data_IF_742789013074
#
_entry.id   IF_742789013074
#
_cell.length_a   1.000
_cell.length_b   1.000
_cell.length_c   1.000
_cell.angle_alpha   90.00
_cell.angle_beta   90.00
_cell.angle_gamma   90.00
#
_symmetry.space_group_name_H-M   'P 1'
#
loop_
_entity.id
_entity.type
_entity.pdbx_description
1 polymer ?
#
# COMPACT_ATOMS: atom_id res chain seq x y z
N UNK A 1 -0.34 -16.07 2.93
CA UNK A 1 -1.74 -15.26 2.91
C UNK A 1 -2.29 -15.08 3.92
N UNK A 2 -2.10 -15.59 5.10
CA UNK A 2 -2.98 -15.54 6.00
C UNK A 2 -1.30 -14.73 7.50
N UNK A 3 -0.46 -15.65 7.06
CA UNK A 3 0.77 -15.16 7.62
C UNK A 3 1.25 -13.71 7.62
N UNK A 4 0.68 -13.60 6.19
CA UNK A 4 1.23 -11.89 5.75
C UNK A 4 0.51 -10.67 6.00
N UNK A 5 -1.25 -11.32 6.21
CA UNK A 5 -2.33 -10.48 6.64
C UNK A 5 -1.39 -9.74 8.26
N UNK A 6 -1.17 -10.68 9.15
CA UNK A 6 -0.70 -10.44 10.07
C UNK A 6 0.08 -9.64 10.39
N UNK A 7 1.08 -9.89 9.58
CA UNK A 7 2.79 -8.73 9.61
C UNK A 7 2.46 -7.89 9.07
N UNK A 8 1.70 -7.22 8.04
CA UNK A 8 0.97 -6.47 7.67
C UNK A 8 0.09 -5.67 8.71
N UNK A 9 -0.88 -5.90 9.03
CA UNK A 9 -1.47 -5.28 10.22
C UNK A 9 -0.43 -4.91 11.41
N UNK A 10 0.65 -5.45 11.46
CA UNK A 10 1.33 -4.73 12.65
C UNK A 10 1.80 -4.11 11.95
N UNK A 11 2.71 -4.27 10.76
CA UNK A 11 3.60 -2.92 10.22
C UNK A 11 2.92 -1.92 9.84
N UNK A 12 1.27 -1.59 9.46
CA UNK A 12 1.19 -0.66 9.25
C UNK A 12 0.18 0.05 10.94
N UNK A 13 0.10 -0.39 12.06
CA UNK A 13 0.04 0.16 12.92
C UNK A 13 1.17 0.76 13.26
N UNK A 14 2.49 0.69 13.15
CA UNK A 14 3.56 0.78 14.13
C UNK A 14 4.07 1.95 12.59
N UNK A 15 3.56 1.66 11.34
CA UNK A 15 3.68 3.12 9.99
C UNK A 15 2.71 3.86 10.58
N UNK A 16 1.27 3.52 10.39
CA UNK A 16 0.37 4.90 10.88
C UNK A 16 0.75 5.43 11.87
N UNK A 17 1.01 5.44 13.02
CA UNK A 17 1.36 5.87 14.12
C UNK A 17 2.58 6.80 14.27
N UNK A 18 3.24 6.50 13.84
CA UNK A 18 4.59 7.33 13.04
C UNK A 18 4.44 8.74 12.30
N UNK A 19 3.11 8.04 11.17
CA UNK A 19 3.20 9.28 9.93
C UNK A 19 2.15 9.99 10.84
N UNK A 20 1.07 9.54 11.71
CA UNK A 20 0.18 10.15 12.14
C UNK A 20 0.86 11.69 12.77
N UNK A 21 1.92 11.27 13.91
CA UNK A 21 2.62 11.91 14.42
C UNK A 21 3.38 13.24 13.66
N UNK A 22 4.18 12.77 12.75
CA UNK A 22 4.67 13.98 11.68
C UNK A 22 3.85 14.68 11.27
N UNK A 23 2.82 14.12 10.99
CA UNK A 23 2.11 15.40 9.79
C UNK A 23 1.36 16.48 10.67
N UNK A 24 1.56 16.13 12.55
CA UNK A 24 1.15 17.42 12.95
C UNK A 24 -0.87 17.55 13.30
N UNK A 25 -1.72 16.21 12.77
CA UNK A 25 -2.93 15.99 12.78
C UNK A 25 -3.00 16.46 14.34
N UNK A 26 -4.30 17.23 14.73
CA UNK A 26 -5.35 17.28 15.89
C UNK A 26 -5.49 15.46 15.73
N UNK A 27 -5.18 15.51 17.11
CA UNK A 27 -5.58 14.00 17.50
C UNK A 27 -7.18 14.04 17.73
N UNK A 28 -7.46 12.66 17.54
CA UNK A 28 -9.20 12.41 16.86
C UNK A 28 -8.63 10.55 16.50
N UNK A 29 -9.56 10.35 17.58
CA UNK A 29 -9.58 8.67 17.43
C UNK A 29 -10.72 8.20 16.21
N UNK A 30 -11.89 9.42 15.62
CA UNK A 30 -12.24 8.68 14.86
C UNK A 30 -11.34 9.33 13.46
N UNK A 31 -10.58 10.01 13.44
CA UNK A 31 -9.47 10.37 12.15
C UNK A 31 -8.46 9.17 12.13
N UNK A 32 -8.01 8.95 13.22
CA UNK A 32 -7.04 8.42 13.05
C UNK A 32 -7.48 6.91 13.03
N UNK A 33 -8.37 6.33 13.51
CA UNK A 33 -9.19 4.98 12.57
C UNK A 33 -9.75 4.82 11.08
N UNK A 34 -9.67 6.00 10.47
CA UNK A 34 -9.88 6.22 9.15
C UNK A 34 -8.78 6.36 8.34
N UNK A 35 -7.31 6.82 8.92
CA UNK A 35 -6.27 6.62 8.43
C UNK A 35 -5.54 5.38 8.47
N UNK A 36 -5.42 5.29 9.04
CA UNK A 36 -5.59 3.58 9.79
C UNK A 36 -6.13 2.41 8.70
N UNK A 37 -7.00 2.55 8.67
CA UNK A 37 -7.99 1.77 7.83
C UNK A 37 -7.63 2.06 6.09
N UNK A 38 -7.37 3.48 5.78
CA UNK A 38 -7.01 3.58 4.09
C UNK A 38 -5.65 3.28 4.12
N UNK A 39 -4.09 3.16 5.35
CA UNK A 39 -3.23 2.77 4.78
C UNK A 39 -3.31 1.43 5.19
N UNK A 40 -3.89 0.57 5.70
CA UNK A 40 -3.59 -0.65 5.61
C UNK A 40 -4.51 -1.47 4.40
N UNK A 41 -5.57 -1.10 4.26
CA UNK A 41 -6.14 -1.50 2.73
C UNK A 41 -4.98 -1.10 1.50
N UNK A 42 -4.54 -0.33 1.69
CA UNK A 42 -3.37 0.09 0.66
C UNK A 42 -1.90 -0.72 0.74
N UNK A 43 -1.61 -1.40 2.20
CA UNK A 43 -0.48 -1.69 2.13
C UNK A 43 -0.75 -3.35 1.82
N UNK A 44 -1.98 -3.90 1.75
CA UNK A 44 -2.44 -5.43 1.72
C UNK A 44 -2.82 -5.50 0.30
N UNK A 45 -3.06 -4.40 -0.46
CA UNK A 45 -3.70 -4.64 -2.13
C UNK A 45 -2.13 -4.73 -2.68
N UNK A 46 -1.03 -3.47 -2.19
CA UNK A 46 0.18 -3.84 -3.04
C UNK A 46 0.86 -5.31 -2.70
N UNK A 47 0.99 -5.75 -1.51
CA UNK A 47 1.33 -6.96 -0.91
C UNK A 47 1.32 -8.52 -1.89
N UNK A 48 -0.54 -8.21 -1.66
CA UNK A 48 -1.03 -9.35 -2.66
C UNK A 48 -1.27 -9.17 -4.19
N UNK A 49 -1.08 -7.99 -4.77
CA UNK A 49 -0.87 -7.94 -6.11
C UNK A 49 1.00 -8.13 -6.63
N UNK A 50 1.53 -7.71 -5.70
CA UNK A 50 3.07 -8.33 -5.69
C UNK A 50 2.84 -9.66 -5.64
N UNK A 51 2.11 -10.44 -4.77
CA UNK A 51 1.95 -11.91 -4.53
C UNK A 51 1.99 -12.90 -6.37
N UNK A 52 0.42 -12.26 -6.68
CA UNK A 52 -0.01 -12.38 -8.00
C UNK A 52 0.95 -12.40 -9.41
N UNK A 53 1.75 -11.21 -8.84
CA UNK A 53 2.48 -11.00 -10.11
C UNK A 53 3.76 -11.54 -9.92
N UNK A 54 4.40 -12.78 -8.89
CA UNK A 54 5.47 -13.37 -8.87
C UNK A 54 4.29 -15.03 -9.21
N UNK A 55 3.51 -14.97 -9.23
CA UNK A 55 3.19 -16.59 -9.15
C UNK A 55 2.36 -16.70 -10.98
N UNK A 56 2.18 -15.67 -11.29
CA UNK A 56 1.99 -15.55 -13.19
C UNK A 56 3.33 -16.05 -13.77
N UNK A 57 4.32 -15.25 -13.23
CA UNK A 57 5.80 -15.33 -14.28
C UNK A 57 6.44 -16.35 -13.97
N UNK A 58 6.44 -17.21 -14.48
CA UNK A 58 7.41 -18.75 -14.31
C UNK A 58 9.18 -18.20 -13.77
N UNK A 59 9.76 -16.70 -14.22
CA UNK A 59 11.16 -16.23 -13.90
C UNK A 59 10.96 -15.27 -12.53
N UNK A 60 11.61 -15.35 -11.28
CA UNK A 60 11.85 -14.85 -10.33
C UNK A 60 12.24 -13.21 -10.61
N UNK A 61 12.96 -13.04 -11.52
CA UNK A 61 14.01 -12.04 -12.27
C UNK A 61 12.98 -10.88 -12.65
N UNK A 62 12.19 -11.40 -13.40
CA UNK A 62 11.27 -10.44 -14.18
C UNK A 62 9.70 -10.40 -13.39
N UNK A 63 8.88 -10.78 -13.23
CA UNK A 63 8.48 -10.75 -12.07
C UNK A 63 8.31 -9.06 -11.30
N UNK A 64 9.33 -8.84 -10.85
CA UNK A 64 9.56 -7.40 -10.46
C UNK A 64 9.42 -6.35 -10.95
N UNK A 65 9.72 -6.20 -12.39
CA UNK A 65 9.87 -5.67 -13.69
C UNK A 65 9.02 -5.20 -13.91
N UNK A 66 8.11 -6.50 -14.23
CA UNK A 66 6.48 -6.07 -14.65
C UNK A 66 5.93 -5.43 -13.63
N UNK A 67 6.09 -5.99 -12.90
CA UNK A 67 4.89 -5.25 -11.55
C UNK A 67 5.14 -3.77 -11.15
N UNK A 68 6.26 -3.55 -11.25
CA UNK A 68 6.56 -2.46 -10.90
C UNK A 68 6.37 -1.19 -12.19
N UNK A 69 6.37 -1.65 -13.02
CA UNK A 69 6.18 -0.69 -14.85
C UNK A 69 4.73 -0.54 -14.58
N UNK A 70 3.65 -1.45 -13.93
CA UNK A 70 2.00 -1.68 -13.74
C UNK A 70 1.59 -0.59 -12.25
N UNK A 71 2.75 -0.84 -11.63
CA UNK A 71 2.80 -0.18 -10.41
C UNK A 71 2.72 1.45 -11.13
N UNK A 72 3.36 1.33 -11.04
CA UNK A 72 3.84 3.26 -11.94
C UNK A 72 2.85 3.54 -13.09
N UNK A 73 2.56 2.79 -13.84
CA UNK A 73 1.42 3.03 -14.78
C UNK A 73 0.06 3.69 -14.30
N UNK A 74 -0.31 2.76 -12.89
CA UNK A 74 -1.37 3.05 -12.39
C UNK A 74 -1.52 4.11 -11.05
N UNK A 75 -0.14 4.34 -10.84
CA UNK A 75 0.37 5.64 -10.09
C UNK A 75 0.05 7.17 -10.97
N UNK A 76 0.44 6.97 -12.46
CA UNK A 76 0.26 8.33 -13.20
C UNK A 76 -1.10 8.58 -13.14
N UNK A 77 -2.18 7.82 -13.32
CA UNK A 77 -3.41 8.24 -13.32
C UNK A 77 -4.14 7.99 -11.80
N UNK A 78 -3.38 8.14 -10.83
CA UNK A 78 -4.15 8.26 -9.52
C UNK A 78 -4.44 9.78 -8.91
N UNK A 79 -4.69 10.52 -9.84
CA UNK A 79 -5.19 11.79 -10.12
C UNK A 79 -3.93 12.90 -9.16
N UNK A 80 -3.01 12.84 -9.06
CA UNK A 80 -2.15 13.21 -8.55
C UNK A 80 -1.08 13.96 -9.69
N UNK A 81 -0.37 13.07 -10.39
CA UNK A 81 0.34 13.65 -11.50
C UNK A 81 -0.67 13.93 -12.88
N UNK A 82 -1.63 13.45 -12.79
CA UNK A 82 -2.24 13.84 -14.25
C UNK A 82 -3.75 14.29 -13.49
N UNK A 83 -3.81 15.77 -13.65
CA UNK A 83 -5.21 16.13 -12.94
C UNK A 83 -5.79 15.44 -13.87
N UNK A 84 -7.20 14.48 -13.35
CA UNK A 84 -8.41 14.26 -13.67
C UNK A 84 -9.41 15.63 -14.37
N UNK A 85 -9.86 15.57 -15.26
CA UNK A 85 -10.60 16.57 -15.39
C UNK A 85 -12.24 16.98 -13.95
#
# INVERSE_FOLDING_TARGET
VVIEVVYIVVQTFIYSLILFSCIGFAFGVVRYLWFLYFVSMAFLYFTLYGMVGIALTPSHHISPIIVSFFFSFWNLFSGFLISRP
#
